data_IF_556131774753
#
_entry.id   IF_556131774753
#
_cell.length_a   1.000
_cell.length_b   1.000
_cell.length_c   1.000
_cell.angle_alpha   90.00
_cell.angle_beta   90.00
_cell.angle_gamma   90.00
#
_symmetry.space_group_name_H-M   'P 1'
#
loop_
_entity.id
_entity.type
_entity.pdbx_description
1 polymer ?
#
# COMPACT_ATOMS: atom_id res chain seq x y z
N UNK A 1 1.16 13.97 -0.78
CA UNK A 1 0.55 13.35 0.43
C UNK A 1 -0.96 13.94 0.44
N UNK A 2 -1.24 15.16 0.18
CA UNK A 2 -3.03 15.28 -0.09
C UNK A 2 -3.61 14.55 -1.04
N UNK A 3 -3.47 14.19 -2.12
CA UNK A 3 -4.19 13.34 -2.46
C UNK A 3 -4.61 12.13 -1.86
N UNK A 4 -4.04 11.14 -1.02
CA UNK A 4 -4.03 10.02 -0.27
C UNK A 4 -4.77 10.01 0.74
N UNK A 5 -4.51 11.87 1.23
CA UNK A 5 -5.50 11.88 2.28
C UNK A 5 -7.17 12.34 2.27
N UNK A 6 -7.01 13.12 0.73
CA UNK A 6 -8.12 12.82 0.41
C UNK A 6 -8.93 11.70 0.16
N UNK A 7 -8.19 11.05 -1.18
CA UNK A 7 -8.73 9.37 -0.93
C UNK A 7 -9.30 8.69 0.43
N UNK A 8 -8.68 8.94 1.40
CA UNK A 8 -8.91 8.40 2.99
C UNK A 8 -9.96 9.03 3.26
N UNK A 9 -11.02 10.02 2.54
CA UNK A 9 -12.20 10.88 3.19
C UNK A 9 -11.72 12.02 3.78
N UNK A 10 -10.58 12.72 3.53
CA UNK A 10 -10.83 14.33 4.44
C UNK A 10 -11.55 15.08 4.04
N UNK A 11 -11.66 15.36 2.56
CA UNK A 11 -12.45 16.20 1.93
C UNK A 11 -13.84 15.50 1.26
N UNK A 12 -14.48 14.88 2.42
CA UNK A 12 -15.74 14.20 1.87
C UNK A 12 -15.71 13.23 1.11
N UNK A 13 -17.13 12.38 0.36
CA UNK A 13 -17.00 11.20 -0.34
C UNK A 13 -16.73 11.80 -1.43
N UNK A 14 -17.68 12.92 -2.46
CA UNK A 14 -17.07 13.11 -3.58
C UNK A 14 -15.77 12.98 -4.25
N UNK A 15 -14.47 14.37 -2.96
CA UNK A 15 -13.51 13.91 -3.50
C UNK A 15 -12.84 12.83 -3.08
N UNK A 16 -13.09 11.97 -2.27
CA UNK A 16 -12.53 10.49 -2.46
C UNK A 16 -12.66 10.14 -3.31
N UNK A 17 -13.22 10.23 -4.16
CA UNK A 17 -13.65 8.94 -5.51
C UNK A 17 -13.25 9.20 -6.23
N UNK A 18 -12.94 10.61 -6.48
CA UNK A 18 -12.29 11.59 -7.39
C UNK A 18 -10.57 11.59 -7.28
N UNK A 19 -10.10 11.30 -6.06
CA UNK A 19 -8.84 11.07 -5.45
C UNK A 19 -8.57 9.80 -5.92
N UNK A 20 -9.56 8.50 -5.73
CA UNK A 20 -9.12 7.39 -5.97
C UNK A 20 -8.75 6.60 -7.46
N UNK A 21 -9.41 7.71 -7.79
CA UNK A 21 -9.20 7.54 -9.30
C UNK A 21 -8.09 8.22 -10.15
N UNK A 22 -7.76 8.95 -9.73
CA UNK A 22 -6.22 9.14 -9.61
C UNK A 22 -5.25 8.54 -9.22
N UNK A 23 -5.50 7.87 -7.85
CA UNK A 23 -4.80 7.19 -7.64
C UNK A 23 -4.86 5.82 -8.06
N UNK A 24 -5.70 4.97 -8.68
CA UNK A 24 -5.52 4.09 -9.51
C UNK A 24 -4.85 4.62 -11.03
N UNK A 25 -4.66 5.45 -11.54
CA UNK A 25 -3.82 5.73 -12.77
C UNK A 25 -2.47 5.89 -12.19
N UNK A 26 -2.37 6.47 -10.95
CA UNK A 26 -0.78 6.56 -10.42
C UNK A 26 -0.49 4.94 -10.34
N UNK A 27 -0.68 4.18 -9.64
CA UNK A 27 -0.69 2.83 -9.36
C UNK A 27 -0.80 2.16 -10.26
N UNK A 28 -0.25 2.04 -11.87
CA UNK A 28 -0.06 1.55 -12.95
C UNK A 28 1.36 2.11 -13.24
N UNK A 29 2.11 3.10 -12.52
CA UNK A 29 3.16 3.38 -13.51
C UNK A 29 4.26 2.80 -12.38
N UNK A 30 5.92 3.19 -12.62
CA UNK A 30 6.81 2.41 -12.11
C UNK A 30 7.10 3.10 -10.83
N UNK A 31 6.72 4.53 -11.17
CA UNK A 31 6.63 5.57 -9.73
C UNK A 31 6.14 4.37 -8.71
N UNK A 32 4.88 4.35 -8.81
CA UNK A 32 3.86 3.96 -7.75
C UNK A 32 4.87 2.60 -6.99
N UNK A 33 5.14 1.45 -7.84
CA UNK A 33 5.93 0.25 -7.05
C UNK A 33 6.92 0.89 -6.63
N UNK A 34 7.92 2.02 -7.48
CA UNK A 34 9.09 2.52 -6.03
C UNK A 34 8.09 2.86 -4.85
N UNK A 35 7.41 3.81 -4.95
CA UNK A 35 6.89 4.51 -3.85
C UNK A 35 6.31 3.24 -2.69
N UNK A 36 5.47 2.22 -3.54
CA UNK A 36 5.38 1.29 -2.41
C UNK A 36 6.37 0.43 -1.97
N UNK A 37 7.77 0.21 -2.48
CA UNK A 37 9.10 -0.16 -1.79
C UNK A 37 9.73 0.39 -0.29
N UNK A 38 9.50 1.80 -0.63
CA UNK A 38 10.27 3.20 0.41
C UNK A 38 8.79 2.84 1.04
N UNK A 39 8.20 2.81 1.18
CA UNK A 39 6.73 2.71 2.23
C UNK A 39 6.54 1.14 2.93
N UNK A 40 7.04 0.23 2.35
CA UNK A 40 7.44 -1.10 2.89
C UNK A 40 8.78 -1.21 3.86
N UNK A 41 9.70 -0.48 3.13
CA UNK A 41 11.19 -0.56 3.99
C UNK A 41 10.74 0.43 5.31
N UNK A 42 9.81 1.61 5.13
CA UNK A 42 9.42 2.40 6.49
C UNK A 42 8.71 1.38 7.57
N UNK A 43 8.18 0.78 7.07
CA UNK A 43 7.42 -0.52 7.79
C UNK A 43 8.53 -1.06 8.44
N UNK A 44 9.40 -2.10 7.60
CA UNK A 44 10.07 -2.85 7.97
C UNK A 44 11.34 -2.30 9.07
N UNK A 45 11.36 -1.19 8.43
CA UNK A 45 12.28 -0.25 9.56
C UNK A 45 11.77 0.06 10.96
N UNK A 46 10.66 0.25 11.13
CA UNK A 46 9.79 0.13 12.55
C UNK A 46 9.68 -0.96 13.13
N UNK A 47 9.07 -1.81 12.18
CA UNK A 47 9.08 -3.31 12.86
C UNK A 47 10.08 -3.36 13.75
N UNK A 48 11.40 -3.72 12.82
CA UNK A 48 12.51 -4.36 13.16
C UNK A 48 13.55 -3.20 14.27
N UNK A 49 13.22 -2.29 14.61
CA UNK A 49 13.52 -1.41 15.62
C UNK A 49 13.49 -1.80 17.35
N UNK A 50 14.82 -1.32 17.60
CA UNK A 50 14.96 -1.76 19.16
C UNK A 50 13.81 -1.37 20.05
N UNK A 51 13.69 -1.87 21.01
CA UNK A 51 12.22 -1.52 22.08
C UNK A 51 13.43 -0.62 23.22
N UNK A 52 14.52 0.04 23.07
CA UNK A 52 15.36 0.92 23.76
C UNK A 52 14.94 2.28 23.05
N UNK A 53 14.50 2.24 21.54
CA UNK A 53 14.29 3.33 20.72
C UNK A 53 13.76 4.21 20.75
N UNK A 54 14.10 5.14 20.95
CA UNK A 54 12.97 6.60 21.30
C UNK A 54 12.36 6.89 20.00
N UNK A 55 10.90 6.77 19.86
CA UNK A 55 10.54 6.89 18.59
C UNK A 55 9.65 8.34 18.82
N UNK A 56 10.71 8.80 17.97
CA UNK A 56 10.23 10.70 17.37
C UNK A 56 8.32 10.64 17.23
N UNK A 57 7.68 11.64 17.02
CA UNK A 57 6.66 11.78 16.29
C UNK A 57 6.78 11.57 14.39
N UNK A 58 7.98 12.11 14.23
CA UNK A 58 8.01 11.91 12.75
C UNK A 58 8.14 10.54 12.20
N UNK A 59 8.60 10.00 13.21
CA UNK A 59 8.31 8.21 12.67
C UNK A 59 7.25 7.80 12.46
N UNK A 60 6.51 8.11 13.51
CA UNK A 60 4.42 8.02 13.23
C UNK A 60 4.46 8.58 12.18
N UNK A 61 4.30 9.72 12.22
CA UNK A 61 4.19 10.70 10.79
C UNK A 61 4.16 9.72 9.40
N UNK A 62 5.65 8.95 9.20
CA UNK A 62 6.24 8.47 8.15
C UNK A 62 5.64 7.20 8.31
N UNK A 63 5.42 6.47 9.30
CA UNK A 63 4.62 4.77 9.18
C UNK A 63 3.35 5.27 8.76
N UNK A 64 2.56 6.12 8.93
CA UNK A 64 0.51 6.43 8.88
C UNK A 64 0.86 6.71 7.02
N UNK A 65 1.74 7.71 6.62
CA UNK A 65 1.98 8.08 5.17
C UNK A 65 2.69 6.96 4.44
N UNK A 66 3.01 6.05 5.54
CA UNK A 66 3.27 4.32 4.57
C UNK A 66 2.82 3.48 4.23
N UNK A 67 1.58 4.08 5.56
CA UNK A 67 0.36 2.67 5.59
C UNK A 67 -0.92 3.62 4.35
N UNK A 68 -0.68 4.71 4.32
CA UNK A 68 -1.90 5.17 3.33
C UNK A 68 -1.05 4.86 1.60
N UNK A 69 0.07 5.00 1.02
CA UNK A 69 0.52 5.05 0.21
C UNK A 69 0.55 2.71 -0.09
N UNK A 70 0.87 2.51 0.88
CA UNK A 70 0.92 0.79 0.19
C UNK A 70 -0.88 0.26 0.55
N UNK A 71 -1.42 0.72 1.61
CA UNK A 71 -2.98 0.36 1.57
C UNK A 71 -4.12 0.63 0.47
N UNK A 72 -3.95 1.79 -0.02
CA UNK A 72 -4.41 2.75 -0.88
C UNK A 72 -4.05 2.06 -2.37
N UNK A 73 -2.47 1.55 -2.56
CA UNK A 73 -2.13 1.07 -3.94
C UNK A 73 -2.86 -0.28 -4.16
N UNK A 74 -3.00 -1.06 -2.79
CA UNK A 74 -3.20 -2.45 -2.33
C UNK A 74 -4.72 -2.06 -3.13
N UNK A 75 -5.46 -1.32 -2.50
CA UNK A 75 -6.67 -1.52 -2.77
C UNK A 75 -7.38 -0.79 -4.16
N UNK A 76 -6.12 -0.06 -5.26
CA UNK A 76 -6.75 -0.11 -6.60
C UNK A 76 -5.91 -0.61 -7.50
N UNK A 77 -5.24 -1.68 -6.85
CA UNK A 77 -4.34 -2.15 -7.63
C UNK A 77 -5.45 -3.70 -8.38
N UNK A 78 -5.22 -3.92 -9.80
CA UNK A 78 -6.32 -5.46 -9.95
C UNK A 78 -5.88 -6.31 -9.91
N UNK A 79 -6.62 -7.28 -9.71
CA UNK A 79 -6.43 -8.82 -8.90
C UNK A 79 -5.80 -9.63 -10.12
N UNK A 80 -5.56 -9.00 -11.70
CA UNK A 80 -4.92 -9.37 -12.86
C UNK A 80 -3.27 -9.29 -12.53
N UNK A 81 -2.87 -8.66 -11.65
CA UNK A 81 -1.31 -8.81 -11.41
C UNK A 81 -0.80 -9.85 -10.91
N UNK A 82 -1.65 -11.12 -11.10
CA UNK A 82 -0.74 -12.25 -11.36
C UNK A 82 -0.46 -12.63 -12.24
N UNK A 83 0.74 -12.23 -12.65
CA UNK A 83 1.57 -12.31 -14.24
C UNK A 83 1.82 -14.02 -14.13
N UNK A 84 2.15 -14.42 -15.60
CA UNK A 84 2.07 -15.35 -15.74
C UNK A 84 2.69 -16.40 -14.60
N UNK A 85 2.16 -17.51 -13.95
CA UNK A 85 3.14 -18.66 -12.76
C UNK A 85 4.37 -18.82 -12.85
N UNK A 86 5.55 -18.52 -13.89
CA UNK A 86 6.42 -18.85 -13.91
C UNK A 86 7.49 -17.60 -13.23
N UNK A 87 6.84 -16.39 -13.22
CA UNK A 87 7.73 -15.29 -12.23
C UNK A 87 7.75 -15.25 -10.62
N UNK A 88 8.74 -15.71 -9.67
CA UNK A 88 8.89 -15.46 -8.51
C UNK A 88 7.94 -14.45 -7.81
N UNK A 89 7.61 -14.15 -6.68
CA UNK A 89 6.35 -12.76 -6.30
C UNK A 89 7.55 -12.19 -5.46
N UNK A 90 7.87 -10.96 -5.50
CA UNK A 90 8.20 -10.04 -4.85
C UNK A 90 8.32 -9.80 -3.49
N UNK A 91 8.53 -10.20 -2.50
CA UNK A 91 8.31 -9.68 -1.26
C UNK A 91 8.63 -8.29 -0.94
N UNK A 92 7.51 -7.52 -0.67
CA UNK A 92 7.80 -6.07 -0.64
C UNK A 92 8.47 -5.93 1.28
N UNK A 93 8.18 -6.62 2.14
CA UNK A 93 8.98 -6.70 3.31
C UNK A 93 10.38 -7.48 3.39
N UNK A 94 10.45 -8.87 2.95
CA UNK A 94 11.59 -9.09 3.15
C UNK A 94 12.80 -9.26 2.38
N UNK A 95 12.46 -8.57 0.97
CA UNK A 95 13.97 -8.78 0.15
C UNK A 95 14.48 -7.60 0.29
N UNK A 96 15.95 -7.62 0.27
CA UNK A 96 16.91 -6.40 0.31
C UNK A 96 16.73 -5.58 -1.01
N UNK A 97 16.05 -4.50 -0.76
CA UNK A 97 16.62 -2.94 -1.50
C UNK A 97 17.80 -2.56 -1.36
N UNK A 98 18.64 -2.69 -2.96
CA UNK A 98 19.62 -1.77 -2.98
C UNK A 98 19.65 -0.78 -4.01
N UNK A 99 19.54 0.01 -3.03
CA UNK A 99 18.97 1.39 -3.60
C UNK A 99 20.09 2.26 -4.08
N UNK A 100 21.67 1.68 -4.36
CA UNK A 100 22.52 2.34 -5.07
C UNK A 100 22.80 1.68 -6.75
N UNK A 101 22.19 0.12 -7.14
CA UNK A 101 21.98 -0.18 -8.27
C UNK A 101 20.38 0.23 -8.84
N UNK A 102 19.30 0.44 -7.70
CA UNK A 102 18.20 1.36 -8.26
C UNK A 102 18.31 2.34 -9.01
N UNK A 103 19.16 3.34 -8.28
CA UNK A 103 19.45 4.59 -8.76
C UNK A 103 17.86 5.43 -9.24
N UNK A 104 17.77 5.39 -10.22
CA UNK A 104 16.52 6.22 -10.97
C UNK A 104 15.49 5.43 -11.36
N UNK A 105 15.54 4.20 -11.34
CA UNK A 105 14.05 3.33 -11.85
C UNK A 105 13.17 3.19 -11.42
N UNK A 106 12.23 4.02 -12.02
CA UNK A 106 10.97 4.48 -11.70
C UNK A 106 10.36 5.62 -11.11
N UNK A 107 11.67 6.66 -11.57
CA UNK A 107 11.61 8.01 -11.09
C UNK A 107 11.43 8.83 -12.76
N UNK A 108 12.04 8.32 -13.67
CA UNK A 108 11.94 9.35 -15.31
C UNK A 108 10.94 8.52 -15.91
N UNK A 109 9.89 8.93 -16.67
CA UNK A 109 8.89 8.51 -17.54
C UNK A 109 9.62 7.96 -18.88
N UNK A 110 11.05 8.23 -18.60
CA UNK A 110 11.84 7.99 -20.03
C UNK A 110 11.96 6.33 -20.04
N UNK A 111 11.87 5.40 -20.82
CA UNK A 111 12.23 4.23 -20.11
C UNK A 111 13.55 3.91 -19.90
N UNK A 112 14.25 3.53 -18.71
CA UNK A 112 15.59 3.19 -18.22
C UNK A 112 15.97 1.93 -19.51
N UNK A 113 16.61 2.33 -20.89
CA UNK A 113 17.09 1.76 -21.69
C UNK A 113 17.95 1.57 -21.85
N UNK A 114 18.67 1.07 -20.96
CA UNK A 114 19.89 -0.05 -20.03
C UNK A 114 19.64 -1.07 -20.02
N UNK A 115 20.77 -1.65 -19.96
CA UNK A 115 20.22 -3.29 -19.75
C UNK A 115 20.79 -3.67 -18.12
N UNK A 116 21.31 -2.87 -17.77
CA UNK A 116 22.02 -3.23 -16.19
C UNK A 116 20.45 -3.02 -15.39
N UNK A 117 19.66 -2.22 -15.99
CA UNK A 117 18.00 -1.91 -15.64
C UNK A 117 16.92 -3.52 -14.95
N UNK A 118 17.73 -4.28 -15.23
CA UNK A 118 16.86 -5.82 -14.62
C UNK A 118 17.55 -6.89 -13.73
N UNK A 119 18.71 -6.55 -13.00
CA UNK A 119 19.56 -7.41 -12.49
C UNK A 119 18.77 -7.68 -11.38
N UNK A 120 18.19 -6.92 -10.65
CA UNK A 120 17.77 -7.10 -9.30
C UNK A 120 16.13 -7.12 -9.25
N UNK A 121 15.69 -7.96 -8.48
CA UNK A 121 14.30 -8.39 -8.45
C UNK A 121 13.51 -6.89 -8.08
N UNK A 122 13.66 -5.89 -7.10
CA UNK A 122 13.13 -4.71 -6.91
C UNK A 122 13.16 -4.05 -8.43
N UNK A 123 14.34 -4.43 -9.44
CA UNK A 123 13.79 -3.11 -10.42
C UNK A 123 13.14 -3.99 -11.46
N UNK A 124 12.89 -5.02 -11.34
CA UNK A 124 11.78 -6.29 -12.64
C UNK A 124 10.66 -5.36 -11.55
N UNK A 125 10.39 -5.64 -10.70
CA UNK A 125 9.11 -5.18 -9.66
C UNK A 125 8.47 -3.83 -10.19
N UNK A 126 9.66 -2.54 -10.17
CA UNK A 126 9.22 -1.59 -10.21
C UNK A 126 9.18 -0.81 -11.73
N UNK A 127 9.42 -2.20 -12.94
CA UNK A 127 9.40 -1.81 -13.93
C UNK A 127 8.49 -2.46 -14.58
N UNK A 128 8.08 -3.46 -14.66
CA UNK A 128 7.06 -4.65 -14.75
C UNK A 128 5.92 -5.09 -13.53
N UNK A 129 6.00 -4.95 -12.50
CA UNK A 129 4.89 -5.16 -11.54
C UNK A 129 5.01 -6.81 -11.45
N UNK A 130 4.02 -7.01 -11.25
CA UNK A 130 3.69 -8.58 -10.75
C UNK A 130 3.16 -9.03 -9.57
N UNK A 131 2.87 -10.10 -9.57
CA UNK A 131 2.82 -10.53 -8.17
C UNK A 131 3.52 -10.29 -7.03
N UNK A 132 3.16 -9.61 -5.48
CA UNK A 132 4.27 -9.51 -4.22
C UNK A 132 3.41 -9.88 -2.94
N UNK A 133 3.95 -10.43 -2.36
CA UNK A 133 3.70 -11.08 -1.35
C UNK A 133 4.45 -9.44 0.21
N UNK A 134 3.17 -9.59 1.00
CA UNK A 134 3.47 -8.65 2.49
C UNK A 134 3.88 -9.82 3.21
N UNK A 135 4.77 -9.37 3.64
CA UNK A 135 4.87 -10.60 4.84
C UNK A 135 5.14 -12.54 4.67
N UNK A 136 4.14 -13.01 5.07
CA UNK A 136 3.87 -14.42 4.51
C UNK A 136 2.76 -14.58 3.44
N UNK A 137 2.08 -13.63 3.53
CA UNK A 137 0.57 -13.99 2.51
C UNK A 137 0.65 -12.87 0.78
N UNK A 138 0.19 -13.70 -0.24
CA UNK A 138 0.07 -12.92 -1.64
C UNK A 138 -0.93 -11.71 -1.19
N UNK A 139 -0.29 -10.56 -1.88
CA UNK A 139 -1.51 -9.54 -2.08
C UNK A 139 -2.08 -9.77 -3.30
N UNK A 140 -2.86 -10.15 -3.22
CA UNK A 140 -4.07 -9.46 -4.46
C UNK A 140 -4.50 -8.37 -4.04
N UNK A 141 -5.18 -7.66 -5.25
CA UNK A 141 -6.16 -6.35 -5.21
C UNK A 141 -6.97 -6.10 -4.92
N UNK A 142 -7.46 -5.06 -4.08
CA UNK A 142 -9.01 -4.78 -3.18
C UNK A 142 -8.74 -4.66 -2.05
N UNK A 143 -10.07 -4.68 -1.21
CA UNK A 143 -10.35 -4.32 -0.10
C UNK A 143 -9.66 -4.62 0.83
N UNK A 144 -10.12 -6.65 1.13
CA UNK A 144 -9.81 -7.03 2.00
C UNK A 144 -7.95 -7.29 2.40
N UNK A 145 -7.12 -6.57 1.24
CA UNK A 145 -5.97 -7.23 1.17
C UNK A 145 -5.39 -5.97 1.65
N UNK A 146 -6.01 -4.67 1.23
CA UNK A 146 -5.73 -3.30 1.69
C UNK A 146 -5.97 -3.23 3.16
N UNK A 147 -7.21 -3.65 3.36
CA UNK A 147 -7.47 -3.54 4.91
C UNK A 147 -6.48 -4.28 5.60
N UNK A 148 -6.01 -5.48 5.05
CA UNK A 148 -4.96 -6.12 6.40
C UNK A 148 -3.88 -5.22 6.46
N UNK A 149 -3.78 -4.81 5.24
CA UNK A 149 -2.27 -3.90 4.95
C UNK A 149 -2.41 -2.98 6.49
N UNK A 150 -3.45 -2.08 6.13
CA UNK A 150 -3.95 -1.06 7.39
C UNK A 150 -3.90 -1.30 8.88
N UNK A 151 -4.36 -2.69 9.48
CA UNK A 151 -4.18 -2.84 10.26
C UNK A 151 -3.00 -3.68 10.73
N UNK A 152 -2.42 -3.93 9.77
CA UNK A 152 -0.67 -4.53 10.52
C UNK A 152 0.67 -3.19 10.79
N UNK A 153 -0.14 -1.62 9.97
CA UNK A 153 0.38 -0.70 10.43
C UNK A 153 0.03 -0.32 11.83
N UNK A 154 -1.70 -0.20 11.68
CA UNK A 154 -2.32 0.31 13.16
C UNK A 154 -1.80 -0.70 14.32
N UNK A 155 -1.24 -2.22 14.60
CA UNK A 155 -1.08 -2.84 15.28
C UNK A 155 0.39 -2.26 15.70
N UNK A 156 1.34 -2.16 14.46
CA UNK A 156 2.74 -1.00 14.63
C UNK A 156 2.45 -0.08 15.23
N UNK A 157 1.83 0.90 14.77
CA UNK A 157 1.63 2.30 15.84
C UNK A 157 1.26 1.91 17.03
N UNK A 158 0.55 1.42 17.45
CA UNK A 158 0.26 0.94 18.63
C UNK A 158 1.28 -0.10 19.50
N UNK A 159 2.24 -0.68 19.26
CA UNK A 159 3.42 -1.10 19.73
C UNK A 159 4.48 -0.05 19.85
N UNK A 160 4.08 1.42 18.85
CA UNK A 160 5.29 2.21 19.15
C UNK A 160 5.11 3.37 20.51
N UNK A 161 4.12 3.33 21.14
CA UNK A 161 4.04 3.88 22.68
C UNK A 161 2.38 4.32 22.50
N UNK A 162 2.75 4.61 24.12
CA UNK A 162 0.86 5.27 24.32
C UNK A 162 0.37 6.84 24.01
N UNK A 163 1.64 7.86 23.55
CA UNK A 163 1.17 9.05 23.36
C UNK A 163 0.51 9.90 21.88
N UNK A 164 1.02 9.29 20.91
CA UNK A 164 0.32 9.67 19.52
C UNK A 164 -0.04 8.81 18.70
N UNK A 165 0.08 7.43 19.20
CA UNK A 165 -0.85 6.44 18.14
C UNK A 165 -2.19 6.52 17.89
N UNK A 166 -3.07 7.21 19.11
CA UNK A 166 -4.33 7.18 19.00
C UNK A 166 -4.78 8.27 17.51
N UNK A 167 -4.55 9.14 17.33
CA UNK A 167 -5.21 9.87 16.03
C UNK A 167 -4.84 9.13 14.66
N UNK A 168 -3.81 8.99 14.81
CA UNK A 168 -3.02 7.69 13.51
C UNK A 168 -3.69 6.71 13.16
N UNK A 169 -3.73 5.78 14.73
CA UNK A 169 -4.38 4.57 14.35
C UNK A 169 -6.10 4.33 14.33
N UNK A 170 -6.95 5.53 14.84
CA UNK A 170 -8.51 5.86 15.06
C UNK A 170 -8.26 6.34 13.29
N UNK A 171 -7.36 6.75 12.49
CA UNK A 171 -7.75 7.02 11.52
C UNK A 171 -8.02 5.62 10.13
N UNK A 172 -6.68 4.99 10.65
CA UNK A 172 -6.77 4.16 9.86
C UNK A 172 -8.08 2.68 10.62
N UNK A 173 -8.25 2.69 11.70
CA UNK A 173 -9.08 1.44 11.81
C UNK A 173 -10.12 2.53 11.26
N UNK A 174 -11.02 3.57 11.04
CA UNK A 174 -12.12 4.67 10.28
C UNK A 174 -12.31 3.79 8.79
N UNK A 175 -10.89 3.93 8.52
CA UNK A 175 -10.53 3.27 6.96
C UNK A 175 -11.10 2.07 6.64
N UNK A 176 -10.19 1.26 7.87
CA UNK A 176 -10.60 -0.17 8.08
C UNK A 176 -11.85 -0.24 8.14
N UNK A 177 -12.60 -0.32 8.78
CA UNK A 177 -14.07 -0.17 8.97
C UNK A 177 -14.92 0.35 8.05
N UNK A 178 -14.66 0.98 7.51
CA UNK A 178 -15.13 2.28 6.74
C UNK A 178 -15.47 1.43 5.48
N UNK A 179 -14.55 0.35 5.18
CA UNK A 179 -14.19 -0.28 4.42
C UNK A 179 -15.01 -1.42 4.58
N UNK A 180 -15.11 -2.30 5.71
CA UNK A 180 -16.01 -3.27 5.72
C UNK A 180 -17.84 -2.78 5.68
N UNK A 181 -18.31 -1.93 5.68
CA UNK A 181 -19.53 -1.21 5.60
C UNK A 181 -19.67 -1.28 3.93
N UNK A 182 -19.10 -1.58 3.21
CA UNK A 182 -18.70 -1.34 1.71
C UNK A 182 -19.14 -2.47 1.18
N UNK A 183 -18.50 -4.04 2.01
CA UNK A 183 -18.80 -5.13 1.96
C UNK A 183 -19.97 -5.79 2.42
N UNK A 184 -20.48 -5.05 3.46
CA UNK A 184 -22.12 -5.67 4.05
C UNK A 184 -22.81 -5.24 2.76
N UNK A 185 -22.99 -3.57 3.04
CA UNK A 185 -23.94 -3.27 1.91
C UNK A 185 -24.47 -3.65 0.39
N UNK A 186 -23.36 -3.87 -0.15
CA UNK A 186 -23.16 -5.12 -1.60
C UNK A 186 -24.01 -6.11 -1.48
N UNK A 187 -24.08 -6.91 -0.51
CA UNK A 187 -25.07 -8.13 -0.25
C UNK A 187 -26.25 -7.98 -0.33
N UNK A 188 -26.75 -7.04 0.22
CA UNK A 188 -28.50 -6.51 0.48
C UNK A 188 -29.27 -6.32 -0.75
N UNK A 189 -28.90 -5.68 -1.80
CA UNK A 189 -29.35 -5.34 -3.02
C UNK A 189 -29.99 -6.20 -3.85
N UNK A 190 -29.49 -7.45 -3.45
CA UNK A 190 -29.44 -8.50 -5.07
C UNK A 190 -30.92 -9.21 -4.36
N UNK A 191 -31.75 -9.00 -3.87
CA UNK A 191 -32.66 -10.37 -3.10
C UNK A 191 -34.07 -9.83 -3.32
N UNK A 192 -34.26 -8.55 -4.34
CA UNK A 192 -35.88 -8.30 -4.56
C UNK A 192 -36.34 -7.77 -5.96
N UNK A 193 -36.76 -8.44 -6.58
CA UNK A 193 -36.92 -8.17 -7.71
C UNK A 193 -37.22 -9.44 -8.52
N UNK A 194 -37.98 -10.59 -8.32
CA UNK A 194 -38.89 -11.01 -8.92
C UNK A 194 -39.94 -11.90 -8.13
N UNK A 195 -41.30 -11.23 -7.83
CA UNK A 195 -42.22 -11.72 -8.67
C UNK A 195 -43.25 -11.44 -8.99
N UNK A 196 -44.13 -11.40 -10.34
CA UNK A 196 -45.19 -10.69 -10.57
C UNK A 196 -46.26 -12.44 -10.07
#
# INVERSE_FOLDING_TARGET
MPLFETAAGRSGPSAATAALREISTWAQTPSARRCCLHAARIYKLLLNRRFSDAIRLHSMVALFQASLVLGLFVFVMPDTALGSDTQMPFNLIEEEVDWVSLSTVGLSQEGSSGAAGWESAASRFILNGGRMYMADSIVSGGYVQARKCWLRCVHLMLSLGRWNSRIFSRILHVMADSLTDLETGGVDDAGQQTTG
#
